data_IF_753360010542
#
_entry.id   IF_753360010542
#
_cell.length_a   1.000
_cell.length_b   1.000
_cell.length_c   1.000
_cell.angle_alpha   90.00
_cell.angle_beta   90.00
_cell.angle_gamma   90.00
#
_symmetry.space_group_name_H-M   'P 1'
#
loop_
_entity.id
_entity.type
_entity.pdbx_description
1 polymer ?
#
# COMPACT_ATOMS: atom_id res chain seq x y z
N UNK A 1 10.19 -20.64 13.12
CA UNK A 1 11.13 -20.35 11.73
C UNK A 1 10.34 -19.03 10.87
N UNK A 2 10.66 -17.90 11.45
CA UNK A 2 9.86 -17.15 10.97
C UNK A 2 11.05 -15.41 10.83
N UNK A 3 12.38 -15.45 10.18
CA UNK A 3 12.97 -14.43 10.30
C UNK A 3 13.63 -14.55 8.64
N UNK A 4 13.26 -15.52 8.05
CA UNK A 4 13.85 -15.88 6.62
C UNK A 4 13.24 -14.99 5.24
N UNK A 5 11.86 -14.76 5.51
CA UNK A 5 10.91 -14.31 4.68
C UNK A 5 11.19 -12.87 4.49
N UNK A 6 11.64 -12.20 5.37
CA UNK A 6 11.99 -10.54 5.37
C UNK A 6 13.14 -10.09 5.05
N UNK A 7 14.09 -11.18 4.62
CA UNK A 7 15.30 -11.17 3.95
C UNK A 7 15.57 -10.90 2.70
N UNK A 8 14.67 -11.38 2.04
CA UNK A 8 14.44 -11.64 0.47
C UNK A 8 13.21 -10.55 -0.37
N UNK A 9 12.82 -10.22 0.56
CA UNK A 9 12.40 -8.53 -0.25
C UNK A 9 12.80 -7.06 -0.22
N UNK A 10 12.94 -6.47 -0.84
CA UNK A 10 13.74 -5.15 -0.97
C UNK A 10 13.45 -4.64 0.30
N UNK A 11 14.84 -3.85 0.01
CA UNK A 11 15.27 -2.92 1.42
C UNK A 11 14.23 -2.19 1.37
N UNK A 12 13.88 -1.68 2.77
CA UNK A 12 13.40 -0.34 3.11
C UNK A 12 13.33 0.85 2.63
N UNK A 13 14.23 0.90 1.93
CA UNK A 13 14.98 2.60 1.13
C UNK A 13 14.42 2.29 -0.22
N UNK A 14 14.14 1.25 -0.87
CA UNK A 14 13.07 0.83 -2.39
C UNK A 14 11.66 1.02 -2.55
N UNK A 15 11.16 0.80 -0.72
CA UNK A 15 9.44 0.80 -0.91
C UNK A 15 9.31 2.19 -1.00
N UNK A 16 8.08 2.09 -1.61
CA UNK A 16 6.84 3.79 -1.65
C UNK A 16 6.69 4.05 -0.66
N UNK A 17 6.65 5.13 -0.35
CA UNK A 17 6.18 5.97 1.06
C UNK A 17 4.67 6.38 0.75
N UNK A 18 3.57 6.77 1.22
CA UNK A 18 2.52 7.41 0.79
C UNK A 18 2.17 8.25 1.94
N UNK A 19 2.20 9.56 1.67
CA UNK A 19 1.64 10.36 2.89
C UNK A 19 0.22 10.97 2.47
N UNK A 20 -0.22 10.98 1.71
CA UNK A 20 -1.24 10.79 1.02
C UNK A 20 -1.52 12.72 0.46
N UNK A 21 -0.50 13.37 0.63
CA UNK A 21 -0.48 14.86 -0.07
C UNK A 21 -0.22 15.31 -1.24
N UNK A 22 0.02 14.31 -2.34
CA UNK A 22 0.88 14.50 -3.39
C UNK A 22 -0.26 14.03 -4.63
N UNK A 23 -0.55 14.62 -5.19
CA UNK A 23 -1.87 14.50 -6.49
C UNK A 23 -1.62 13.52 -6.83
N UNK A 24 -0.80 12.74 -7.01
CA UNK A 24 -0.65 11.04 -7.71
C UNK A 24 0.04 9.94 -6.73
N UNK A 25 0.56 10.02 -6.01
CA UNK A 25 1.06 9.70 -4.72
C UNK A 25 0.62 8.27 -4.99
N UNK A 26 -0.78 7.74 -4.69
CA UNK A 26 -1.86 6.97 -4.82
C UNK A 26 -1.44 5.71 -5.98
N UNK A 27 -1.31 6.61 -7.31
CA UNK A 27 -1.35 5.56 -8.41
C UNK A 27 0.37 5.20 -8.13
N UNK A 28 1.36 5.52 -8.08
CA UNK A 28 2.18 5.06 -7.68
C UNK A 28 2.84 4.25 -6.57
N UNK A 29 2.37 4.77 -5.55
CA UNK A 29 1.94 3.95 -4.64
C UNK A 29 1.65 2.15 -5.02
N UNK A 30 0.16 2.32 -5.68
CA UNK A 30 -0.28 0.90 -5.40
C UNK A 30 0.48 -0.05 -7.04
N UNK A 31 1.15 1.19 -7.68
CA UNK A 31 2.13 0.50 -8.82
C UNK A 31 3.03 -0.50 -8.45
N UNK A 32 4.07 0.44 -7.43
CA UNK A 32 4.92 0.77 -6.59
C UNK A 32 4.79 -1.74 -6.08
N UNK A 33 3.45 -1.12 -5.17
CA UNK A 33 3.20 -2.51 -4.47
C UNK A 33 2.95 -3.96 -5.62
N UNK A 34 2.44 -3.41 -6.67
CA UNK A 34 2.12 -4.37 -7.81
C UNK A 34 3.38 -5.15 -7.86
N UNK A 35 4.28 -4.39 -8.86
CA UNK A 35 5.79 -4.54 -8.97
C UNK A 35 6.43 -5.21 -7.96
N UNK A 36 6.24 -4.55 -6.43
CA UNK A 36 6.84 -5.79 -5.71
C UNK A 36 6.86 -7.03 -5.56
N UNK A 37 4.92 -7.23 -5.95
CA UNK A 37 4.29 -8.96 -6.00
C UNK A 37 4.79 -9.62 -7.05
N UNK A 38 5.08 -8.90 -8.30
CA UNK A 38 5.52 -9.36 -9.48
C UNK A 38 6.96 -10.04 -9.40
N UNK A 39 7.76 -9.00 -9.01
CA UNK A 39 9.36 -9.01 -8.94
C UNK A 39 9.81 -10.67 -8.21
N UNK A 40 8.94 -10.01 -6.55
CA UNK A 40 9.45 -10.82 -5.57
C UNK A 40 8.72 -12.13 -5.62
N UNK A 41 7.69 -12.63 -6.30
CA UNK A 41 6.74 -13.42 -5.96
C UNK A 41 6.18 -13.37 -4.63
N UNK A 42 6.09 -12.24 -4.18
CA UNK A 42 5.86 -11.85 -2.78
C UNK A 42 4.77 -12.12 -2.01
N UNK A 43 4.68 -13.04 -1.22
CA UNK A 43 2.89 -13.47 -0.75
C UNK A 43 2.24 -12.26 -0.01
N UNK A 44 1.13 -12.01 -0.16
CA UNK A 44 0.20 -10.45 0.16
C UNK A 44 0.49 -10.32 1.36
N UNK A 45 0.63 -11.45 2.77
CA UNK A 45 0.85 -11.23 3.99
C UNK A 45 2.11 -10.51 4.32
N UNK A 46 2.62 -10.41 3.44
CA UNK A 46 4.63 -10.22 3.80
C UNK A 46 4.14 -8.18 3.44
N UNK A 47 3.27 -8.44 2.19
CA UNK A 47 3.60 -6.71 1.80
C UNK A 47 2.80 -5.81 2.73
N UNK A 48 1.63 -6.38 3.22
CA UNK A 48 0.65 -6.01 4.32
C UNK A 48 1.37 -5.68 5.48
N UNK A 49 2.59 -6.81 5.93
CA UNK A 49 2.91 -6.38 7.45
C UNK A 49 3.91 -5.58 7.24
N UNK A 50 4.07 -4.68 5.96
CA UNK A 50 4.44 -3.64 6.03
C UNK A 50 4.32 -2.45 5.38
N UNK A 51 3.09 -2.30 5.82
CA UNK A 51 1.56 -1.50 4.90
C UNK A 51 1.94 -0.14 6.47
N UNK A 52 2.64 -0.30 7.79
CA UNK A 52 2.66 0.72 8.62
C UNK A 52 4.01 1.44 8.21
N UNK A 53 4.70 0.45 7.50
CA UNK A 53 5.80 1.58 7.15
C UNK A 53 5.48 2.36 6.04
N UNK A 54 4.55 2.20 5.19
CA UNK A 54 4.47 2.58 3.41
C UNK A 54 3.72 3.73 3.92
N UNK A 55 2.44 3.87 5.04
CA UNK A 55 2.10 4.75 4.84
C UNK A 55 2.71 5.52 5.51
N UNK A 56 2.50 7.19 5.87
CA UNK A 56 3.53 8.13 6.56
C UNK A 56 1.93 9.22 6.67
N UNK A 57 2.22 9.79 8.03
CA UNK A 57 1.87 11.20 8.29
C UNK A 57 0.30 10.76 8.49
N UNK A 58 -1.07 11.46 7.69
CA UNK A 58 -2.28 11.56 7.59
C UNK A 58 -2.51 10.32 6.63
N UNK A 59 -1.69 9.53 5.83
CA UNK A 59 -2.55 8.33 5.33
C UNK A 59 -1.83 7.18 6.43
N UNK A 60 -0.99 7.26 7.19
CA UNK A 60 -0.84 6.45 8.38
C UNK A 60 -2.11 6.54 9.33
N UNK A 61 -2.24 7.22 9.86
CA UNK A 61 -3.86 7.32 10.62
C UNK A 61 -4.90 6.73 9.73
N UNK A 62 -5.14 7.08 8.94
CA UNK A 62 -6.23 6.46 7.79
C UNK A 62 -6.12 5.24 7.89
N UNK A 63 -4.87 4.81 7.34
CA UNK A 63 -4.26 3.35 7.65
C UNK A 63 -4.86 2.51 8.64
N UNK A 64 -4.29 3.04 9.90
CA UNK A 64 -4.61 2.19 10.62
C UNK A 64 -6.17 2.31 11.73
N UNK A 65 -6.66 3.39 11.20
CA UNK A 65 -8.52 3.26 11.52
C UNK A 65 -8.87 2.24 10.81
N UNK A 66 -9.04 2.28 9.77
CA UNK A 66 -9.37 1.85 8.64
C UNK A 66 -9.12 0.07 9.06
N UNK A 67 -7.80 -0.19 9.28
CA UNK A 67 -7.40 -1.70 9.58
C UNK A 67 -7.87 -2.16 10.81
N UNK A 68 -8.34 -1.42 12.02
CA UNK A 68 -8.63 -1.59 13.34
C UNK A 68 -10.26 -1.57 13.19
N UNK A 69 -10.92 -0.85 12.21
CA UNK A 69 -12.41 -1.51 11.89
C UNK A 69 -12.90 -2.51 11.05
N UNK A 70 -11.73 -2.57 9.86
CA UNK A 70 -12.40 -3.93 8.82
C UNK A 70 -11.44 -4.73 9.01
N UNK A 71 -10.27 -4.98 9.65
CA UNK A 71 -9.20 -5.87 10.48
C UNK A 71 -8.50 -6.21 9.22
N UNK A 72 -8.30 -8.03 8.63
CA UNK A 72 -7.36 -8.13 7.58
C UNK A 72 -7.90 -8.33 6.19
N UNK A 73 -7.95 -7.43 5.57
CA UNK A 73 -8.23 -7.60 4.24
C UNK A 73 -6.79 -8.15 3.32
N UNK A 74 -8.29 -7.96 2.00
CA UNK A 74 -6.78 -8.38 1.15
C UNK A 74 -6.38 -6.73 -0.10
N UNK A 75 -4.98 -7.43 -0.54
CA UNK A 75 -4.44 -6.06 -1.59
C UNK A 75 -5.29 -5.40 -2.45
N UNK A 76 -6.24 -6.18 -2.70
CA UNK A 76 -7.55 -5.74 -3.60
C UNK A 76 -8.58 -4.96 -3.52
N UNK A 77 -9.09 -5.09 -2.25
CA UNK A 77 -9.57 -4.37 -1.52
C UNK A 77 -8.99 -3.09 -1.01
N UNK A 78 -7.66 -3.19 -0.33
CA UNK A 78 -6.62 -2.17 -0.31
C UNK A 78 -6.44 -1.01 -1.09
N UNK A 79 -6.68 -1.53 -2.31
CA UNK A 79 -6.41 -1.11 -3.40
C UNK A 79 -7.62 0.16 -3.62
N UNK A 80 -8.66 -0.53 -3.79
CA UNK A 80 -10.40 0.05 -4.27
C UNK A 80 -10.41 1.01 -2.63
N UNK A 81 -9.80 0.87 -1.64
CA UNK A 81 -9.95 1.74 0.12
C UNK A 81 -9.08 3.73 -1.06
N UNK A 82 -7.75 2.62 -1.56
CA UNK A 82 -6.37 3.86 -1.64
C UNK A 82 -7.27 4.61 -2.42
N UNK A 83 -7.62 4.07 -3.32
CA UNK A 83 -8.12 4.86 -4.78
C UNK A 83 -10.05 5.82 -4.55
N UNK A 84 -10.22 4.60 -3.43
CA UNK A 84 -11.69 5.71 -3.17
C UNK A 84 -11.49 6.69 -2.21
N UNK A 85 -10.26 6.93 -1.57
CA UNK A 85 -10.14 7.78 -0.16
C UNK A 85 -8.97 9.35 -1.53
N UNK A 86 -8.12 8.56 -2.21
CA UNK A 86 -7.31 9.45 -2.95
C UNK A 86 -7.51 9.70 -4.00
N UNK A 87 -8.66 9.40 -4.51
CA UNK A 87 -8.54 9.43 -6.28
C UNK A 87 -9.50 10.78 -6.19
N UNK A 88 -8.49 11.53 -6.37
CA UNK A 88 -8.89 13.21 -6.34
C UNK A 88 -10.24 13.09 -8.08
N UNK A 89 -11.29 13.54 -7.70
CA UNK A 89 -12.42 13.74 -8.51
C UNK A 89 -12.13 14.03 -10.19
N UNK A 90 -11.15 14.18 -10.80
CA UNK A 90 -10.36 14.59 -11.87
C UNK A 90 -10.09 12.85 -12.50
N UNK A 91 -9.73 12.07 -11.82
CA UNK A 91 -9.78 10.79 -13.00
C UNK A 91 -11.02 9.31 -12.70
N UNK A 92 -11.95 10.12 -11.71
CA UNK A 92 -13.22 9.50 -12.38
C UNK A 92 -13.91 9.33 -13.73
N UNK A 93 -13.38 10.71 -14.02
CA UNK A 93 -14.01 10.93 -16.06
C UNK A 93 -12.90 10.58 -16.75
N UNK A 94 -12.15 9.27 -17.09
CA UNK A 94 -11.88 9.06 -18.33
C UNK A 94 -12.21 8.10 -18.95
N UNK A 95 -13.46 7.88 -19.50
CA UNK A 95 -14.03 6.85 -20.02
C UNK A 95 -13.61 7.20 -21.72
#
# INVERSE_FOLDING_TARGET
MGQALLKELPKLKECPYFSGEGESENMEFIRGIDMIKEDYDSPERLVKARFNTFFTKYAHEWYIKLRQADGHQSWAWWKTQIINKWANNAWRFKV
#
